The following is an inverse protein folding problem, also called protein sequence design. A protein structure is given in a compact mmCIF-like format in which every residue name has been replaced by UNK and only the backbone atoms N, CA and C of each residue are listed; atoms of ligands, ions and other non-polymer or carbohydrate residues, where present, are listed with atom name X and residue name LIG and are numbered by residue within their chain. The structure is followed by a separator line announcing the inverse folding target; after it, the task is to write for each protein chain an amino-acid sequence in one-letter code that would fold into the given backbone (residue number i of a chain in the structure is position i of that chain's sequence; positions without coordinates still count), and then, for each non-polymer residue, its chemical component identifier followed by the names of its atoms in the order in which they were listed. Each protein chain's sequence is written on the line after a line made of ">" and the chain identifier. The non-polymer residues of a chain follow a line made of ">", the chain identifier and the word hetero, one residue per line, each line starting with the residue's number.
data_IF_518701195497
#
_entry.id   IF_518701195497
#
_cell.length_a   1.000
_cell.length_b   1.000
_cell.length_c   1.000
_cell.angle_alpha   90.00
_cell.angle_beta   90.00
_cell.angle_gamma   90.00
#
_symmetry.space_group_name_H-M   'P 1'
#
loop_
_entity.id
_entity.type
_entity.pdbx_description
1 polymer ?
#
# COMPACT_ATOMS: atom_id res chain seq x y z
N UNK A 1 8.72 -19.21 8.70
CA UNK A 1 9.05 -18.48 9.88
C UNK A 1 7.79 -18.37 10.20
N UNK A 2 7.10 -18.57 11.56
CA UNK A 2 5.79 -18.58 11.78
C UNK A 2 5.61 -17.05 12.33
N UNK A 3 4.00 -16.76 12.16
CA UNK A 3 4.36 -14.85 12.86
C UNK A 3 4.51 -14.58 14.23
N UNK A 4 4.49 -16.08 15.27
CA UNK A 4 4.94 -15.81 16.57
C UNK A 4 6.52 -15.73 16.43
N UNK A 5 7.52 -16.40 15.95
CA UNK A 5 8.60 -16.45 15.54
C UNK A 5 8.92 -15.10 14.55
N UNK A 6 8.58 -14.53 13.82
CA UNK A 6 9.08 -12.95 13.44
C UNK A 6 8.77 -12.04 14.82
N UNK A 7 7.62 -12.15 15.31
CA UNK A 7 7.26 -10.97 16.72
C UNK A 7 8.59 -11.30 17.24
N UNK A 8 8.75 -12.68 18.00
CA UNK A 8 9.97 -13.09 18.77
C UNK A 8 11.26 -12.66 18.39
N UNK A 9 11.56 -12.60 17.05
CA UNK A 9 12.70 -11.57 16.65
C UNK A 9 12.57 -10.24 16.17
N UNK A 10 11.76 -9.35 16.80
CA UNK A 10 11.18 -7.69 16.25
C UNK A 10 11.79 -7.92 14.67
N UNK A 11 11.39 -8.80 14.29
CA UNK A 11 11.08 -8.20 12.10
C UNK A 11 9.82 -8.29 12.33
N UNK A 12 9.58 -7.07 11.95
CA UNK A 12 8.54 -5.87 11.31
C UNK A 12 8.35 -6.68 9.95
N UNK A 13 7.07 -6.21 9.71
CA UNK A 13 6.11 -6.42 8.20
C UNK A 13 6.51 -5.48 7.52
N UNK A 14 6.52 -5.36 6.21
CA UNK A 14 6.87 -4.58 5.19
C UNK A 14 4.65 -3.88 5.23
N UNK A 15 4.27 -3.19 4.87
CA UNK A 15 3.17 -2.48 4.85
C UNK A 15 2.38 -3.99 3.97
N UNK A 16 1.28 -4.12 4.30
CA UNK A 16 0.01 -4.96 3.38
C UNK A 16 -0.52 -4.42 2.29
N UNK A 17 -0.60 -3.15 2.68
CA UNK A 17 -1.09 -2.54 1.41
C UNK A 17 -0.69 -1.81 1.10
N UNK A 18 -1.00 -1.40 -0.47
CA UNK A 18 -0.27 0.09 -0.96
C UNK A 18 -0.65 1.17 -0.21
N UNK A 19 -2.18 1.32 -0.09
CA UNK A 19 -2.22 2.63 1.06
C UNK A 19 -1.32 2.39 2.18
N UNK A 20 -1.02 1.56 3.05
CA UNK A 20 -0.09 1.43 4.03
C UNK A 20 1.67 1.88 3.70
N UNK A 21 1.99 1.30 2.56
CA UNK A 21 2.94 1.78 1.82
C UNK A 21 2.92 3.32 1.77
N UNK A 22 2.26 3.82 1.03
CA UNK A 22 2.10 5.54 0.96
C UNK A 22 2.33 6.24 1.92
N UNK A 23 2.19 5.71 3.06
CA UNK A 23 1.69 6.19 4.07
C UNK A 23 3.05 6.16 5.05
N UNK A 24 3.84 5.00 5.09
CA UNK A 24 5.02 4.91 5.38
C UNK A 24 6.19 5.45 4.64
N UNK A 25 5.79 6.05 3.28
CA UNK A 25 6.15 6.59 2.32
C UNK A 25 6.42 8.44 2.70
N UNK A 26 5.13 8.88 2.74
CA UNK A 26 4.98 10.18 3.34
C UNK A 26 5.88 10.12 4.44
N UNK A 27 5.90 9.72 5.60
CA UNK A 27 6.88 9.73 6.64
C UNK A 27 8.63 9.65 6.56
N UNK A 28 9.01 9.37 4.87
CA UNK A 28 10.25 8.54 5.28
C UNK A 28 10.76 9.92 4.80
N UNK A 29 11.82 10.91 5.63
CA UNK A 29 13.00 11.60 5.28
C UNK A 29 14.13 11.44 3.97
N UNK A 30 14.44 9.80 4.55
CA UNK A 30 14.88 9.63 3.04
C UNK A 30 14.40 9.65 1.67
N UNK A 31 13.69 9.07 1.85
CA UNK A 31 12.88 9.59 -0.07
C UNK A 31 12.29 11.26 -0.20
N UNK A 32 11.79 11.41 0.69
CA UNK A 32 11.54 13.33 0.08
C UNK A 32 12.98 13.54 -0.13
N UNK A 33 14.23 13.53 0.72
CA UNK A 33 15.46 13.82 -0.06
C UNK A 33 16.08 13.84 -0.90
N UNK A 34 15.99 11.95 -1.20
CA UNK A 34 16.41 11.42 -2.47
C UNK A 34 15.61 12.13 -3.93
N UNK A 35 14.70 12.41 -3.75
CA UNK A 35 13.53 12.64 -4.70
C UNK A 35 13.06 14.18 -4.88
N UNK A 36 13.54 15.07 -4.00
CA UNK A 36 13.13 15.80 -3.74
C UNK A 36 11.54 16.48 -3.36
N UNK A 37 11.51 17.42 -3.35
CA UNK A 37 10.23 18.29 -2.54
C UNK A 37 9.02 17.96 -3.68
N UNK A 38 9.39 18.72 -5.13
CA UNK A 38 8.38 18.31 -6.25
C UNK A 38 8.09 16.93 -6.44
N UNK A 39 9.09 16.72 -6.55
CA UNK A 39 8.59 14.94 -7.24
C UNK A 39 8.07 14.05 -6.11
N UNK A 40 8.61 14.15 -4.58
CA UNK A 40 8.14 13.49 -3.52
C UNK A 40 6.57 14.32 -3.75
N UNK A 41 6.15 15.13 -3.51
CA UNK A 41 4.98 15.50 -3.34
C UNK A 41 3.43 14.86 -4.72
N UNK A 42 4.26 15.02 -5.77
CA UNK A 42 3.33 14.64 -6.96
C UNK A 42 3.38 13.13 -7.44
N UNK A 43 4.93 12.61 -6.69
CA UNK A 43 4.21 11.21 -6.67
C UNK A 43 3.26 10.96 -5.47
N UNK A 44 3.48 11.21 -4.51
CA UNK A 44 2.49 10.99 -3.48
C UNK A 44 1.18 10.72 -3.87
N UNK A 45 0.71 12.11 -4.47
CA UNK A 45 -0.63 12.51 -5.21
C UNK A 45 -1.05 11.83 -6.51
N UNK A 46 -0.27 11.45 -7.20
CA UNK A 46 -0.31 10.74 -8.39
C UNK A 46 -1.05 8.59 -7.79
N UNK A 47 0.17 8.34 -6.79
CA UNK A 47 -0.03 6.30 -6.01
C UNK A 47 -1.13 7.09 -5.41
N UNK A 48 -1.86 8.05 -4.85
CA UNK A 48 -2.81 8.01 -4.02
C UNK A 48 -4.47 7.82 -4.74
N UNK A 49 -4.17 8.55 -5.64
CA UNK A 49 -5.28 8.52 -7.05
C UNK A 49 -5.08 7.60 -7.55
N UNK A 50 -4.24 6.73 -7.81
CA UNK A 50 -3.99 5.39 -8.27
C UNK A 50 -5.10 4.10 -7.53
N UNK A 51 -4.66 4.55 -5.92
CA UNK A 51 -5.21 3.59 -5.19
C UNK A 51 -6.75 3.89 -5.02
N UNK A 52 -7.23 4.93 -5.06
CA UNK A 52 -8.49 4.76 -5.21
C UNK A 52 -9.00 4.71 -5.76
N UNK A 53 -8.66 4.54 -6.92
CA UNK A 53 -9.12 4.14 -8.70
C UNK A 53 -9.19 2.68 -8.14
N UNK A 54 -8.16 1.87 -7.39
CA UNK A 54 -8.04 0.04 -7.30
C UNK A 54 -9.56 0.08 -6.27
N UNK A 55 -9.37 0.52 -5.34
CA UNK A 55 -10.09 0.19 -4.13
C UNK A 55 -11.40 0.24 -4.56
N UNK A 56 -11.91 1.31 -5.70
CA UNK A 56 -13.05 1.18 -5.91
C UNK A 56 -13.42 0.19 -7.01
N UNK A 57 -12.52 -0.01 -7.52
CA UNK A 57 -12.40 -1.05 -8.63
C UNK A 57 -13.51 -2.40 -7.94
N UNK A 58 -14.45 -3.00 -8.97
CA UNK A 58 -15.05 -4.67 -8.91
C UNK A 58 -14.34 -5.34 -9.72
N UNK A 59 -13.69 -6.06 -9.02
CA UNK A 59 -12.77 -7.18 -9.41
C UNK A 59 -13.37 -8.04 -10.30
N UNK A 60 -12.69 -9.04 -10.96
CA UNK A 60 -13.41 -9.92 -11.58
C UNK A 60 -13.67 -11.62 -9.85
N UNK A 61 -12.62 -11.37 -9.20
CA UNK A 61 -12.52 -12.37 -8.36
C UNK A 61 -13.76 -12.22 -7.29
N UNK A 62 -14.19 -11.03 -7.02
CA UNK A 62 -15.07 -10.42 -6.15
C UNK A 62 -16.49 -10.96 -6.94
N UNK A 63 -16.48 -10.27 -8.24
CA UNK A 63 -17.65 -11.38 -9.16
C UNK A 63 -17.66 -12.47 -9.22
N UNK A 64 -17.00 -13.02 -9.46
CA UNK A 64 -17.36 -14.99 -9.48
C UNK A 64 -17.18 -15.50 -8.27
N UNK A 65 -16.85 -14.65 -7.27
CA UNK A 65 -17.14 -15.31 -5.93
C UNK A 65 -18.87 -14.96 -4.98
N UNK A 66 -19.18 -13.66 -5.42
CA UNK A 66 -20.55 -13.19 -5.09
C UNK A 66 -21.56 -13.17 -6.03
N UNK A 67 -21.37 -13.04 -7.16
CA UNK A 67 -22.54 -12.75 -8.02
C UNK A 67 -22.92 -13.70 -8.56
N UNK A 68 -21.63 -14.69 -9.14
CA UNK A 68 -21.54 -16.30 -9.43
C UNK A 68 -22.84 -17.67 -8.78
N UNK A 69 -22.66 -17.13 -7.36
CA UNK A 69 -23.45 -17.91 -6.50
C UNK A 69 -24.99 -17.79 -6.35
N UNK A 70 -25.42 -16.71 -6.95
CA UNK A 70 -26.56 -16.16 -7.40
C UNK A 70 -27.08 -16.73 -9.13
#
# INVERSE_FOLDING_TARGET
>A
MSFEERKKRKIESLPETFADALVEFENSKIMQEALGDVLFKNLLNIKRQEWEEYRTHVTRWEVDRYVGML
#
